data_IF_874728713798
#
_entry.id   IF_874728713798
#
_cell.length_a   1.000
_cell.length_b   1.000
_cell.length_c   1.000
_cell.angle_alpha   90.00
_cell.angle_beta   90.00
_cell.angle_gamma   90.00
#
_symmetry.space_group_name_H-M   'P 1'
#
loop_
_entity.id
_entity.type
_entity.pdbx_description
1 polymer ?
#
# COMPACT_ATOMS: atom_id res chain seq x y z
N UNK A 1 7.97 -9.49 32.05
CA UNK A 1 7.50 -9.78 30.57
C UNK A 1 7.76 -9.57 29.89
N UNK A 2 8.41 -10.44 28.39
CA UNK A 2 8.86 -10.26 27.37
C UNK A 2 8.15 -9.13 26.39
N UNK A 3 8.67 -8.33 26.46
CA UNK A 3 8.10 -6.86 25.16
C UNK A 3 8.25 -7.60 24.01
N UNK A 4 6.44 -7.85 23.31
CA UNK A 4 6.35 -8.34 22.07
C UNK A 4 6.14 -7.00 20.95
N UNK A 5 7.30 -6.88 20.14
CA UNK A 5 6.86 -5.95 19.27
C UNK A 5 6.05 -5.84 18.10
N UNK A 6 5.23 -5.02 17.86
CA UNK A 6 4.19 -5.74 17.07
C UNK A 6 4.41 -4.31 16.05
N UNK A 7 4.68 -5.09 14.19
CA UNK A 7 4.87 -4.30 13.44
C UNK A 7 4.49 -4.85 11.92
N UNK A 8 4.41 -3.67 10.70
CA UNK A 8 4.20 -3.91 9.28
C UNK A 8 5.06 -3.83 8.79
N UNK A 9 5.38 -3.87 7.00
CA UNK A 9 6.13 -4.48 6.96
C UNK A 9 7.49 -3.12 6.50
N UNK A 10 8.77 -3.53 5.84
CA UNK A 10 10.02 -2.51 5.20
C UNK A 10 8.63 -1.22 4.35
N UNK A 11 9.33 0.01 4.22
CA UNK A 11 8.82 0.62 3.64
C UNK A 11 7.28 1.16 3.99
N UNK A 12 6.68 1.55 5.30
CA UNK A 12 5.51 0.90 5.77
C UNK A 12 4.19 2.25 4.95
N UNK A 13 3.09 1.81 4.88
CA UNK A 13 2.34 2.78 4.42
C UNK A 13 1.22 2.80 5.73
N UNK A 14 0.23 3.50 5.24
CA UNK A 14 -0.73 3.96 6.33
C UNK A 14 -1.46 2.67 7.18
N UNK A 15 -1.80 1.19 6.50
CA UNK A 15 -2.50 0.00 6.71
C UNK A 15 -1.06 0.04 7.93
N UNK A 16 -0.55 -0.72 6.97
CA UNK A 16 1.20 -1.06 7.92
C UNK A 16 1.10 -0.20 9.43
N UNK A 17 1.27 0.78 9.73
CA UNK A 17 1.66 1.70 10.47
C UNK A 17 -0.13 1.38 11.58
N UNK A 18 -1.08 1.30 11.08
CA UNK A 18 -2.61 1.89 11.30
C UNK A 18 -2.87 0.31 12.40
N UNK A 19 -2.77 -0.76 11.32
CA UNK A 19 -2.93 -2.11 11.86
C UNK A 19 -1.84 -2.46 13.07
N UNK A 20 -0.37 -2.04 13.29
CA UNK A 20 0.17 -2.07 14.08
C UNK A 20 0.41 -1.55 15.33
N UNK A 21 -0.32 -0.73 15.13
CA UNK A 21 -0.70 0.41 16.11
C UNK A 21 -2.02 -0.41 16.94
N UNK A 22 -2.95 -0.16 16.44
CA UNK A 22 -4.00 -0.49 16.79
C UNK A 22 -4.50 -2.06 17.48
N UNK A 23 -3.70 -3.35 16.74
CA UNK A 23 -3.37 -4.22 17.04
C UNK A 23 -2.15 -4.60 18.58
N UNK A 24 -1.36 -3.84 18.75
CA UNK A 24 -0.79 -3.85 19.82
C UNK A 24 -1.45 -3.28 20.92
N UNK A 25 -2.33 -2.24 20.84
CA UNK A 25 -3.19 -1.64 21.50
C UNK A 25 -4.29 -2.91 22.32
N UNK A 26 -4.85 -3.37 20.90
CA UNK A 26 -6.10 -4.90 21.45
C UNK A 26 -5.35 -5.89 22.19
N UNK A 27 -4.52 -6.33 21.48
CA UNK A 27 -2.92 -7.28 22.05
C UNK A 27 -2.88 -7.25 23.58
N UNK A 28 -2.48 -5.84 24.00
CA UNK A 28 -2.90 -5.47 25.62
C UNK A 28 -4.09 -5.64 26.23
N UNK A 29 -4.76 -5.33 25.60
CA UNK A 29 -6.75 -4.83 26.52
C UNK A 29 -6.94 -6.22 26.24
N UNK A 30 -6.98 -6.98 25.68
CA UNK A 30 -7.75 -8.04 25.26
C UNK A 30 -6.86 -9.71 25.90
N UNK A 31 -5.84 -9.46 25.71
CA UNK A 31 -4.93 -11.00 25.72
C UNK A 31 -4.06 -10.61 26.62
N UNK A 32 -3.73 -9.60 27.25
CA UNK A 32 -2.88 -9.12 28.50
C UNK A 32 -1.59 -9.39 27.80
N UNK A 33 -0.99 -8.80 26.78
CA UNK A 33 0.08 -9.29 26.16
C UNK A 33 1.04 -7.96 26.48
N UNK A 34 2.29 -8.20 26.61
CA UNK A 34 3.01 -6.71 26.80
C UNK A 34 3.81 -6.58 25.58
N UNK A 35 3.09 -5.52 24.75
CA UNK A 35 3.24 -5.16 23.19
C UNK A 35 3.45 -3.68 23.11
N UNK A 36 4.47 -3.29 22.25
CA UNK A 36 5.19 -2.33 21.82
C UNK A 36 4.74 -2.50 20.20
N UNK A 37 4.03 -1.49 19.71
CA UNK A 37 3.88 -0.91 17.98
C UNK A 37 5.50 0.02 17.80
N UNK A 38 5.77 -0.85 16.31
CA UNK A 38 7.01 -0.24 16.32
C UNK A 38 7.06 0.32 14.72
N UNK A 39 7.90 0.27 13.39
CA UNK A 39 7.95 0.56 12.20
C UNK A 39 9.31 -0.11 11.91
N UNK A 40 9.24 -0.65 10.45
CA UNK A 40 10.21 -0.94 9.92
C UNK A 40 10.87 -0.06 8.97
N UNK A 41 10.25 1.77 8.91
CA UNK A 41 10.75 2.51 7.93
C UNK A 41 10.05 3.74 8.67
N UNK A 42 10.68 4.88 7.98
CA UNK A 42 10.17 6.32 8.07
C UNK A 42 8.52 6.33 7.75
N UNK A 43 7.70 7.28 8.20
CA UNK A 43 6.42 7.01 7.78
C UNK A 43 6.35 8.22 6.33
N UNK A 44 5.44 7.39 5.31
CA UNK A 44 5.54 8.03 4.16
C UNK A 44 4.38 9.45 4.67
N UNK A 45 4.38 10.59 3.77
CA UNK A 45 3.47 11.92 3.69
C UNK A 45 2.37 11.76 4.05
N UNK A 46 1.76 10.47 2.99
CA UNK A 46 0.03 10.09 3.98
C UNK A 46 0.07 9.52 5.33
N UNK A 47 1.00 8.86 5.67
CA UNK A 47 1.17 8.67 7.25
C UNK A 47 1.15 9.64 7.69
N UNK A 48 2.27 10.48 7.57
CA UNK A 48 2.60 11.72 8.42
C UNK A 48 1.48 12.48 8.26
N UNK A 49 0.72 12.53 7.90
CA UNK A 49 -0.37 13.32 7.31
C UNK A 49 -1.74 12.88 8.40
N UNK A 50 -1.54 11.54 8.60
CA UNK A 50 -2.35 10.62 9.45
C UNK A 50 -2.29 11.17 10.79
N UNK A 51 -0.82 10.62 11.06
CA UNK A 51 -0.47 10.65 12.82
C UNK A 51 -0.63 12.38 13.19
N UNK A 52 -0.13 13.39 12.27
CA UNK A 52 -0.23 14.87 12.46
C UNK A 52 -1.62 15.22 13.20
N UNK A 53 -2.51 14.57 11.65
CA UNK A 53 -4.33 14.72 12.13
C UNK A 53 -4.56 14.22 13.62
N UNK A 54 -4.23 12.94 13.88
CA UNK A 54 -4.47 12.37 14.96
C UNK A 54 -3.93 12.44 16.60
N UNK A 55 -2.97 13.65 16.70
CA UNK A 55 -1.61 13.78 17.63
C UNK A 55 -1.59 12.51 18.00
N UNK A 56 -0.97 11.24 16.86
CA UNK A 56 -0.23 10.23 17.29
C UNK A 56 0.82 10.02 16.71
N UNK A 57 1.91 9.77 18.25
CA UNK A 57 3.18 9.83 17.95
C UNK A 57 3.76 9.14 16.87
N UNK A 58 4.45 8.87 15.84
CA UNK A 58 4.88 8.29 14.67
C UNK A 58 5.71 6.81 15.93
N UNK A 59 5.15 5.59 15.48
CA UNK A 59 5.68 4.72 16.01
C UNK A 59 7.62 4.31 15.83
N UNK A 60 7.93 4.27 16.55
CA UNK A 60 9.63 4.39 16.53
C UNK A 60 10.38 3.27 15.74
N UNK A 61 11.34 3.79 14.78
CA UNK A 61 11.93 2.46 13.67
C UNK A 61 12.84 1.95 14.25
N UNK A 62 12.61 0.47 13.63
CA UNK A 62 13.83 -0.41 14.39
C UNK A 62 14.27 -0.80 12.99
N UNK A 63 15.29 -1.12 13.23
CA UNK A 63 16.10 -2.42 12.25
C UNK A 63 16.23 -3.98 12.42
N UNK A 64 16.43 -4.21 13.39
CA UNK A 64 16.53 -5.46 14.21
C UNK A 64 15.80 -5.58 15.49
N UNK A 65 14.78 -6.68 15.54
CA UNK A 65 14.07 -7.17 16.50
C UNK A 65 14.74 -7.46 18.01
N UNK A 66 15.95 -8.24 17.58
CA UNK A 66 16.87 -8.86 18.65
C UNK A 66 17.84 -7.55 19.46
N UNK A 67 18.06 -6.67 18.26
CA UNK A 67 18.70 -5.37 19.10
C UNK A 67 17.86 -4.95 19.83
N UNK A 68 16.50 -4.92 20.38
CA UNK A 68 15.69 -4.13 20.75
C UNK A 68 15.20 -5.31 21.62
N UNK A 69 15.99 -6.49 21.94
CA UNK A 69 15.65 -6.91 22.89
C UNK A 69 14.16 -7.98 23.00
N UNK A 70 13.79 -8.04 21.58
CA UNK A 70 12.36 -9.03 21.59
C UNK A 70 12.88 -10.42 21.27
N UNK A 71 11.87 -11.56 21.79
CA UNK A 71 12.30 -12.52 21.71
C UNK A 71 11.15 -13.18 20.49
N UNK A 72 9.66 -12.48 20.49
CA UNK A 72 8.90 -12.36 19.97
C UNK A 72 8.19 -11.16 19.55
N UNK A 73 7.09 -11.86 18.11
CA UNK A 73 6.77 -10.60 17.43
C UNK A 73 5.51 -11.14 16.70
N UNK A 74 4.98 -10.16 16.54
CA UNK A 74 4.14 -9.79 15.53
C UNK A 74 3.84 -9.25 14.26
N UNK A 75 3.51 -9.76 13.98
CA UNK A 75 3.52 -9.10 12.01
C UNK A 75 1.55 -8.50 12.22
N UNK A 76 1.84 -7.34 11.37
CA UNK A 76 0.24 -6.88 10.71
C UNK A 76 0.53 -6.61 9.07
N UNK A 77 -0.41 -7.35 8.64
CA UNK A 77 -0.40 -6.33 6.77
C UNK A 77 0.80 -6.87 6.33
N UNK A 78 1.58 -7.81 6.48
CA UNK A 78 2.17 -9.08 5.96
C UNK A 78 2.95 -10.25 6.59
N UNK A 79 3.49 -11.15 5.86
CA UNK A 79 4.10 -12.38 5.86
C UNK A 79 5.66 -12.62 5.74
N UNK A 80 5.10 -12.17 3.87
CA UNK A 80 6.63 -12.92 3.28
C UNK A 80 7.66 -12.00 4.10
N UNK A 81 8.42 -12.89 5.00
CA UNK A 81 10.16 -12.74 5.30
C UNK A 81 11.28 -11.75 4.39
N UNK A 82 10.98 -11.38 3.15
CA UNK A 82 12.10 -10.31 2.71
C UNK A 82 11.37 -8.90 2.76
N UNK A 83 10.03 -8.76 3.32
CA UNK A 83 9.32 -7.66 3.35
C UNK A 83 9.61 -7.31 5.03
N UNK A 84 9.57 -8.23 5.92
CA UNK A 84 9.72 -8.35 7.78
C UNK A 84 10.95 -7.44 8.25
N UNK A 85 11.09 -7.81 8.75
CA UNK A 85 12.45 -7.19 10.34
C UNK A 85 13.59 -8.41 9.32
N UNK A 86 15.37 -7.49 9.41
CA UNK A 86 15.86 -8.26 8.92
C UNK A 86 16.49 -9.33 9.54
N UNK A 87 16.30 -9.72 10.82
CA UNK A 87 16.49 -10.69 11.82
C UNK A 87 14.92 -11.69 12.01
N UNK A 88 14.24 -11.43 11.08
CA UNK A 88 12.56 -12.39 11.72
C UNK A 88 12.68 -13.69 11.72
N UNK A 89 13.50 -14.56 10.74
CA UNK A 89 13.91 -15.53 11.21
C UNK A 89 14.57 -15.93 12.55
N UNK A 90 14.93 -15.21 13.16
CA UNK A 90 15.98 -15.28 14.11
C UNK A 90 14.87 -15.31 15.82
N UNK A 91 13.63 -14.47 15.48
CA UNK A 91 12.46 -14.19 16.52
C UNK A 91 11.55 -15.71 16.49
N UNK A 92 10.96 -15.57 17.76
CA UNK A 92 9.20 -16.12 17.29
C UNK A 92 8.43 -15.45 16.84
N UNK A 93 7.37 -15.81 15.39
CA UNK A 93 6.12 -14.70 15.17
C UNK A 93 5.60 -15.51 15.96
N UNK A 94 4.60 -14.80 17.26
CA UNK A 94 3.73 -15.58 17.77
C UNK A 94 2.82 -15.00 16.94
N UNK A 95 2.10 -13.89 16.43
CA UNK A 95 1.18 -13.68 15.49
C UNK A 95 1.17 -13.77 14.23
N UNK A 96 0.46 -13.38 13.12
CA UNK A 96 0.02 -12.79 12.45
C UNK A 96 -1.54 -12.23 11.93
N UNK A 97 -1.47 -11.11 11.28
CA UNK A 97 -2.96 -10.41 10.85
C UNK A 97 -2.52 -10.05 9.81
N UNK A 98 -3.02 -10.17 8.49
CA UNK A 98 -2.86 -10.21 7.27
C UNK A 98 -3.58 -9.97 6.08
N UNK A 99 -3.90 -9.24 5.45
CA UNK A 99 -4.53 -9.72 4.15
C UNK A 99 -4.09 -9.79 2.72
N UNK A 100 -3.15 -9.97 2.67
CA UNK A 100 -2.24 -10.31 1.84
C UNK A 100 -2.42 -12.27 1.28
N UNK A 101 -1.33 -12.61 0.41
CA UNK A 101 -1.29 -13.96 0.03
C UNK A 101 -0.15 -14.29 0.80
N UNK A 102 -0.19 -15.79 1.69
CA UNK A 102 1.08 -16.18 2.25
C UNK A 102 2.15 -17.16 0.99
N UNK A 103 3.39 -16.34 1.88
CA UNK A 103 4.53 -16.60 0.49
C UNK A 103 5.84 -16.77 1.15
N UNK A 104 7.06 -17.41 1.38
CA UNK A 104 8.30 -17.45 2.02
C UNK A 104 8.11 -16.93 3.36
N UNK A 105 7.26 -17.54 4.44
CA UNK A 105 6.71 -17.49 5.58
C UNK A 105 6.78 -19.20 6.66
N UNK A 106 7.53 -19.42 7.32
CA UNK A 106 7.75 -20.48 7.80
C UNK A 106 7.49 -20.16 9.53
N UNK A 107 7.07 -21.06 10.35
CA UNK A 107 7.19 -20.88 11.42
C UNK A 107 7.74 -22.38 12.89
N UNK A 108 8.49 -22.73 12.95
CA UNK A 108 9.06 -23.50 13.70
C UNK A 108 8.00 -24.22 14.70
N UNK A 109 6.92 -23.64 15.23
CA UNK A 109 5.97 -23.71 16.10
C UNK A 109 4.64 -23.27 15.53
N UNK A 110 3.45 -23.89 16.20
CA UNK A 110 2.28 -23.19 15.82
C UNK A 110 1.99 -21.92 16.18
N UNK A 111 1.37 -20.95 15.81
CA UNK A 111 1.10 -19.76 16.10
C UNK A 111 0.02 -19.33 15.84
N UNK A 112 -0.70 -17.65 16.29
CA UNK A 112 -1.99 -17.30 15.94
C UNK A 112 -2.05 -16.34 14.45
N UNK A 113 -2.65 -17.14 13.60
CA UNK A 113 -2.75 -16.15 12.09
C UNK A 113 -3.69 -16.25 11.78
N UNK A 114 -4.11 -14.73 11.05
CA UNK A 114 -5.78 -14.45 11.20
C UNK A 114 -5.51 -13.99 9.56
N UNK A 115 -6.23 -14.65 8.83
CA UNK A 115 -5.84 -14.09 7.47
C UNK A 115 -7.47 -13.62 6.89
N UNK A 116 -7.33 -12.56 6.11
CA UNK A 116 -9.23 -12.29 5.66
C UNK A 116 -8.98 -11.16 4.04
N UNK A 117 -9.35 -12.01 3.36
CA UNK A 117 -9.13 -11.31 1.54
C UNK A 117 -10.12 -10.63 1.92
N UNK A 118 -9.36 -9.05 2.41
CA UNK A 118 -10.39 -7.89 2.45
C UNK A 118 -9.67 -7.30 2.18
N UNK A 119 -10.12 -5.65 2.33
CA UNK A 119 -9.49 -4.33 1.77
C UNK A 119 -8.46 -3.90 2.61
N UNK A 120 -7.95 -4.26 3.70
CA UNK A 120 -7.20 -3.83 4.28
C UNK A 120 -6.86 -4.10 5.98
N UNK A 121 -5.80 -5.07 6.53
CA UNK A 121 -5.12 -5.38 7.59
C UNK A 121 -6.31 -4.87 8.94
N UNK A 122 -6.27 -3.25 9.02
CA UNK A 122 -7.22 -2.61 9.44
C UNK A 122 -8.32 -3.02 10.02
N UNK A 123 -9.38 -3.43 8.96
CA UNK A 123 -10.22 -4.08 8.72
C UNK A 123 -10.27 -5.00 9.69
N UNK A 124 -9.55 -6.14 9.46
CA UNK A 124 -9.46 -7.30 10.11
C UNK A 124 -9.29 -6.67 11.85
N UNK A 125 -8.26 -6.07 12.52
CA UNK A 125 -7.98 -5.37 13.47
C UNK A 125 -9.75 -4.91 14.09
N UNK A 126 -9.62 -4.05 13.76
CA UNK A 126 -11.62 -3.80 13.55
C UNK A 126 -12.47 -4.68 14.39
N UNK A 127 -12.27 -5.66 13.43
CA UNK A 127 -13.03 -6.96 13.96
C UNK A 127 -13.15 -7.44 15.32
N UNK A 128 -11.82 -8.01 15.38
CA UNK A 128 -11.38 -8.54 16.68
C UNK A 128 -11.40 -7.22 17.25
N UNK A 129 -11.44 -6.08 17.64
CA UNK A 129 -11.43 -5.21 18.42
C UNK A 129 -12.57 -5.46 19.18
N UNK A 130 -14.28 -5.80 18.09
CA UNK A 130 -15.51 -5.97 18.53
C UNK A 130 -16.04 -7.52 18.56
N UNK A 131 -14.89 -8.51 18.49
CA UNK A 131 -15.02 -9.86 18.95
C UNK A 131 -14.70 -9.75 20.75
N UNK A 132 -13.78 -9.12 21.07
CA UNK A 132 -13.10 -9.58 22.56
C UNK A 132 -13.72 -8.29 23.36
N UNK A 133 -14.59 -7.12 22.68
CA UNK A 133 -15.64 -6.29 23.65
C UNK A 133 -14.68 -4.93 23.92
N UNK A 134 -13.46 -4.88 23.01
CA UNK A 134 -12.36 -4.01 23.73
C UNK A 134 -13.20 -2.31 22.74
N UNK A 135 -13.66 -1.74 23.38
CA UNK A 135 -14.05 -0.04 23.00
C UNK A 135 -12.37 0.44 22.48
N UNK A 136 -12.83 0.60 20.67
CA UNK A 136 -11.92 1.46 20.17
C UNK A 136 -11.62 2.87 20.30
N UNK A 137 -10.27 3.07 21.10
CA UNK A 137 -10.26 4.94 21.00
C UNK A 137 -10.14 5.59 20.23
N UNK A 138 -10.20 6.79 20.11
CA UNK A 138 -10.60 7.62 18.66
C UNK A 138 -9.62 7.87 17.90
N UNK A 139 -8.45 7.99 18.49
CA UNK A 139 -6.91 8.04 17.71
C UNK A 139 -6.62 6.37 17.17
N UNK A 140 -6.95 5.82 17.91
CA UNK A 140 -6.77 4.33 17.25
C UNK A 140 -7.56 3.99 16.12
N UNK A 141 -9.06 4.16 15.88
CA UNK A 141 -10.04 4.71 15.62
C UNK A 141 -9.93 4.85 14.11
N UNK A 142 -8.81 6.32 14.43
CA UNK A 142 -8.76 7.48 13.36
C UNK A 142 -7.09 6.44 12.34
N UNK A 143 -6.46 5.62 12.80
CA UNK A 143 -5.65 5.18 12.47
C UNK A 143 -5.95 4.05 11.37
N UNK A 144 -6.83 2.84 12.42
CA UNK A 144 -7.90 1.76 11.59
C UNK A 144 -8.28 2.95 10.07
N UNK A 145 -9.05 3.82 10.15
CA UNK A 145 -9.81 4.45 9.32
C UNK A 145 -9.12 4.72 8.08
N UNK A 146 -7.57 5.00 8.23
CA UNK A 146 -6.47 5.67 7.38
C UNK A 146 -5.98 4.46 6.84
N UNK A 147 -5.63 3.66 7.45
CA UNK A 147 -5.30 2.54 6.38
C UNK A 147 -6.31 1.84 5.99
N UNK A 148 -7.62 1.55 6.18
CA UNK A 148 -8.91 1.12 5.39
C UNK A 148 -8.70 1.85 3.95
N UNK A 149 -8.86 3.22 4.29
CA UNK A 149 -8.90 4.72 3.14
C UNK A 149 -7.44 4.49 2.40
N UNK A 150 -6.37 4.13 2.86
CA UNK A 150 -5.17 4.04 1.86
C UNK A 150 -5.10 2.49 0.81
N UNK A 151 -5.30 1.46 1.41
CA UNK A 151 -5.84 0.63 0.47
C UNK A 151 -6.47 0.38 -0.38
N UNK A 152 -7.68 0.96 0.29
CA UNK A 152 -8.96 0.86 -0.95
C UNK A 152 -9.01 1.96 -1.10
N UNK A 153 -8.20 3.02 -1.35
CA UNK A 153 -8.68 4.17 -2.33
C UNK A 153 -9.92 5.02 -1.83
N UNK A 154 -10.26 5.18 -0.87
CA UNK A 154 -11.60 5.44 -0.38
C UNK A 154 -12.51 4.66 -0.85
N UNK A 155 -12.57 3.29 -0.60
CA UNK A 155 -13.20 2.28 -0.76
C UNK A 155 -13.30 2.10 -2.37
N UNK A 156 -12.48 2.54 -3.18
CA UNK A 156 -12.75 2.37 -5.06
C UNK A 156 -12.21 1.34 -5.18
N UNK A 157 -11.06 1.40 -4.66
CA UNK A 157 -9.58 -0.33 -5.26
C UNK A 157 -10.82 -1.61 -5.19
N UNK A 158 -10.68 -2.20 -6.33
CA UNK A 158 -11.22 -3.47 -6.65
C UNK A 158 -10.71 -4.11 -5.47
N UNK A 159 -9.73 -4.41 -4.94
CA UNK A 159 -9.38 -4.99 -3.18
C UNK A 159 -10.64 -4.53 -1.98
N UNK A 160 -11.60 -3.49 -2.46
CA UNK A 160 -12.59 -3.23 -1.35
C UNK A 160 -13.57 -4.37 -1.33
N UNK A 161 -13.51 -4.90 0.01
CA UNK A 161 -14.59 -5.94 0.33
C UNK A 161 -15.67 -5.52 0.70
N UNK A 162 -17.01 -5.78 0.48
CA UNK A 162 -18.41 -5.28 1.16
C UNK A 162 -18.45 -4.98 2.63
N UNK A 163 -17.67 -5.45 3.22
CA UNK A 163 -17.51 -5.15 4.93
C UNK A 163 -16.49 -4.01 5.18
N UNK A 164 -15.48 -3.42 3.97
CA UNK A 164 -14.68 -2.06 4.18
C UNK A 164 -16.01 -1.15 4.28
N UNK A 165 -16.72 -1.35 2.99
CA UNK A 165 -17.88 -0.58 3.34
C UNK A 165 -18.65 -0.04 4.40
N UNK A 166 -18.78 -1.35 5.54
CA UNK A 166 -19.54 -1.19 6.74
C UNK A 166 -18.49 -0.58 7.68
N UNK A 167 -17.14 -0.93 8.03
CA UNK A 167 -16.28 -0.57 9.09
C UNK A 167 -15.68 0.91 8.75
N UNK A 168 -15.82 1.32 7.44
CA UNK A 168 -15.27 2.43 7.45
C UNK A 168 -15.88 3.64 7.93
N UNK A 169 -17.34 3.87 7.54
CA UNK A 169 -18.40 4.85 8.64
C UNK A 169 -18.46 4.36 9.77
N UNK A 170 -18.71 3.33 10.52
CA UNK A 170 -18.06 2.67 11.95
C UNK A 170 -17.54 3.34 12.39
N UNK A 171 -15.76 3.42 11.76
CA UNK A 171 -14.28 3.82 12.15
C UNK A 171 -14.63 5.60 11.80
N UNK A 172 -14.99 5.99 11.32
CA UNK A 172 -15.46 7.46 10.60
C UNK A 172 -16.18 7.91 11.85
N UNK A 173 -17.15 7.41 12.65
CA UNK A 173 -18.18 7.79 13.62
C UNK A 173 -16.73 7.54 14.95
N UNK A 174 -16.58 6.62 14.72
CA UNK A 174 -15.49 6.33 16.01
C UNK A 174 -14.26 7.06 16.24
N UNK A 175 -13.51 7.85 15.22
CA UNK A 175 -12.41 8.67 14.84
C UNK A 175 -13.09 10.11 14.95
N UNK A 176 -14.71 10.41 14.61
CA UNK A 176 -14.94 11.36 14.68
C UNK A 176 -14.52 12.77 13.87
N UNK A 177 -14.76 12.01 12.32
CA UNK A 177 -14.79 12.92 11.15
C UNK A 177 -15.53 12.76 10.55
N UNK A 178 -15.20 13.17 9.00
CA UNK A 178 -16.36 12.90 8.02
C UNK A 178 -15.56 11.95 7.06
N UNK A 179 -15.94 10.89 6.73
CA UNK A 179 -15.29 9.72 5.99
C UNK A 179 -14.77 10.53 4.31
N UNK A 180 -15.27 11.34 3.80
CA UNK A 180 -15.07 11.08 2.94
C UNK A 180 -14.11 12.58 2.64
N UNK A 181 -14.77 13.71 3.86
CA UNK A 181 -13.57 15.02 3.33
C UNK A 181 -12.06 14.58 3.75
N UNK A 182 -12.11 13.79 5.20
CA UNK A 182 -11.59 13.61 5.97
C UNK A 182 -10.44 12.59 4.73
N UNK A 183 -10.64 11.42 4.06
CA UNK A 183 -10.36 10.67 3.28
C UNK A 183 -9.74 11.39 1.66
N UNK A 184 -10.16 11.93 1.66
CA UNK A 184 -10.07 13.00 0.10
C UNK A 184 -8.60 13.56 0.54
N UNK A 185 -9.21 14.19 2.03
CA UNK A 185 -7.38 14.96 2.29
C UNK A 185 -6.12 14.53 2.79
N UNK A 186 -6.17 12.93 3.04
CA UNK A 186 -5.31 12.24 3.20
C UNK A 186 -5.00 11.53 2.42
N UNK A 187 -5.65 11.13 1.34
CA UNK A 187 -5.20 10.37 0.08
C UNK A 187 -4.65 11.87 -0.78
N UNK A 188 -4.92 13.15 -0.81
CA UNK A 188 -4.45 13.95 -1.13
C UNK A 188 -2.91 14.59 -0.68
N UNK A 189 -2.78 14.21 0.65
CA UNK A 189 -1.86 14.88 1.33
C UNK A 189 -0.39 13.28 1.10
N UNK A 190 -0.52 12.35 0.73
CA UNK A 190 0.44 10.94 0.04
C UNK A 190 0.92 11.41 -1.92
N UNK A 191 0.28 12.42 -2.15
CA UNK A 191 0.12 13.09 -3.81
C UNK A 191 0.82 14.15 -3.95
N UNK A 192 1.69 14.37 -3.06
CA UNK A 192 2.99 14.97 -3.37
C UNK A 192 4.27 15.14 -4.60
N UNK A 193 3.80 15.05 -5.74
CA UNK A 193 4.58 14.95 -6.83
C UNK A 193 5.22 15.67 -7.41
N UNK A 194 4.38 16.85 -7.13
CA UNK A 194 5.71 18.10 -7.39
C UNK A 194 7.14 18.53 -6.75
N UNK A 195 7.46 17.58 -5.75
CA UNK A 195 8.41 17.76 -4.65
C UNK A 195 9.51 16.72 -5.35
N UNK A 196 8.58 15.91 -6.42
CA UNK A 196 9.95 14.41 -6.71
C UNK A 196 10.44 15.20 -7.97
N UNK A 197 11.56 14.84 -8.19
CA UNK A 197 12.36 14.22 -9.71
C UNK A 197 11.66 12.91 -10.35
N UNK A 198 11.63 13.75 -11.96
CA UNK A 198 11.06 12.62 -13.47
C UNK A 198 11.50 11.26 -12.68
N UNK A 199 12.39 11.38 -12.50
CA UNK A 199 13.51 9.63 -12.13
C UNK A 199 13.25 9.20 -10.45
N UNK A 200 12.60 9.91 -10.02
CA UNK A 200 12.00 9.30 -8.91
C UNK A 200 10.36 8.90 -9.10
N UNK A 201 9.83 9.98 -9.42
CA UNK A 201 8.17 9.36 -10.09
C UNK A 201 8.06 7.82 -10.86
N UNK A 202 9.24 7.89 -11.72
CA UNK A 202 9.27 6.64 -12.44
C UNK A 202 9.83 5.60 -12.17
N UNK A 203 9.55 5.72 -10.69
CA UNK A 203 10.03 4.59 -9.94
C UNK A 203 9.54 4.52 -8.53
N UNK A 204 8.30 4.95 -8.20
CA UNK A 204 7.91 5.43 -6.79
C UNK A 204 7.35 3.96 -6.48
N UNK A 205 6.38 3.25 -7.76
CA UNK A 205 5.85 2.25 -7.87
C UNK A 205 6.05 1.65 -8.73
N UNK A 206 7.23 1.01 -9.38
CA UNK A 206 7.40 0.43 -10.56
C UNK A 206 7.96 -1.32 -10.48
N UNK A 207 7.80 -2.01 -11.47
CA UNK A 207 7.89 -3.41 -11.48
C UNK A 207 8.41 -3.54 -13.11
N UNK A 208 8.83 -4.41 -13.05
CA UNK A 208 9.19 -5.17 -14.58
C UNK A 208 8.94 -6.47 -14.63
N UNK A 209 8.46 -6.57 -15.68
CA UNK A 209 7.90 -7.69 -16.63
C UNK A 209 8.21 -8.18 -17.51
N UNK A 210 8.29 -9.67 -17.69
CA UNK A 210 8.93 -9.98 -18.87
C UNK A 210 7.65 -10.76 -19.46
N UNK A 211 7.27 -10.24 -21.25
CA UNK A 211 6.07 -10.11 -21.38
C UNK A 211 6.48 -10.75 -23.06
N UNK A 212 6.96 -12.10 -23.25
CA UNK A 212 7.32 -12.88 -24.44
C UNK A 212 8.14 -12.51 -25.06
N UNK A 213 9.46 -12.41 -24.24
CA UNK A 213 10.68 -11.82 -24.50
C UNK A 213 10.52 -10.33 -24.71
N UNK A 214 9.58 -9.77 -23.80
CA UNK A 214 10.34 -8.04 -23.95
C UNK A 214 10.23 -7.68 -22.22
N UNK A 215 10.96 -7.07 -22.13
CA UNK A 215 11.09 -6.33 -20.96
C UNK A 215 10.20 -5.30 -20.97
N UNK A 216 9.07 -5.59 -20.10
CA UNK A 216 8.13 -3.83 -19.78
C UNK A 216 8.26 -3.77 -18.23
N UNK A 217 8.39 -2.21 -18.43
CA UNK A 217 8.54 -1.89 -17.43
C UNK A 217 7.29 -0.97 -17.03
N UNK A 218 6.68 -1.32 -15.82
CA UNK A 218 5.21 -0.52 -15.10
C UNK A 218 5.19 -0.23 -13.91
N UNK A 219 4.95 1.59 -14.26
CA UNK A 219 5.13 2.28 -12.54
C UNK A 219 3.47 2.92 -12.87
N UNK A 220 3.59 3.23 -11.38
CA UNK A 220 2.15 3.66 -10.93
C UNK A 220 2.31 4.59 -10.01
N UNK A 221 1.94 6.08 -10.12
CA UNK A 221 1.99 7.24 -9.45
C UNK A 221 0.67 7.39 -9.23
N UNK A 222 0.05 7.83 -7.93
CA UNK A 222 -1.35 8.44 -7.63
C UNK A 222 -1.22 9.57 -7.60
N UNK A 223 -1.98 10.31 -8.00
CA UNK A 223 -2.63 12.06 -8.28
C UNK A 223 -3.98 12.00 -7.41
N UNK A 224 -4.19 13.15 -7.43
CA UNK A 224 -5.81 13.78 -7.40
C UNK A 224 -5.87 14.84 -8.70
N UNK A 225 -4.88 14.89 -9.59
CA UNK A 225 -4.72 15.73 -10.59
C UNK A 225 -4.22 15.25 -11.65
N UNK A 226 -3.87 14.58 -12.54
CA UNK A 226 -3.74 13.68 -13.48
C UNK A 226 -3.42 15.23 -14.89
N UNK A 227 -3.47 16.46 -15.00
CA UNK A 227 -3.13 16.75 -15.69
C UNK A 227 -1.87 17.95 -15.13
N UNK A 228 -1.65 18.07 -13.55
CA UNK A 228 -0.53 18.32 -13.02
C UNK A 228 0.55 17.38 -13.17
N UNK A 229 0.56 16.55 -13.16
CA UNK A 229 1.65 15.55 -13.36
C UNK A 229 2.07 15.36 -15.22
N UNK A 230 1.07 15.42 -16.31
CA UNK A 230 1.25 15.80 -17.64
C UNK A 230 2.02 16.83 -17.86
N UNK A 231 2.00 18.04 -16.74
CA UNK A 231 2.01 19.08 -17.09
C UNK A 231 3.88 19.13 -17.51
N UNK A 232 3.99 17.89 -16.51
CA UNK A 232 5.73 17.24 -16.46
C UNK A 232 6.02 16.42 -17.34
N UNK A 233 5.24 15.98 -18.31
CA UNK A 233 5.09 14.70 -19.50
C UNK A 233 6.62 14.89 -20.37
N UNK A 234 6.79 16.12 -20.96
CA UNK A 234 8.47 16.11 -21.00
C UNK A 234 9.60 15.25 -20.57
N UNK A 235 9.33 15.81 -18.78
CA UNK A 235 10.47 15.35 -18.49
C UNK A 235 10.28 13.89 -18.16
N UNK A 236 8.97 13.77 -17.85
CA UNK A 236 8.70 11.90 -17.39
C UNK A 236 9.23 11.25 -18.52
N UNK A 237 9.12 11.64 -19.59
CA UNK A 237 9.32 11.23 -21.09
C UNK A 237 10.76 10.90 -21.31
N UNK A 238 11.65 12.12 -20.98
CA UNK A 238 12.80 11.43 -21.14
C UNK A 238 13.59 11.09 -19.84
N UNK A 239 13.05 10.47 -18.68
CA UNK A 239 13.35 9.98 -17.65
C UNK A 239 13.07 8.57 -18.14
N UNK A 240 11.89 7.98 -18.57
CA UNK A 240 11.28 6.78 -19.15
C UNK A 240 12.77 6.38 -20.06
N UNK A 241 13.11 7.00 -21.10
CA UNK A 241 13.77 6.80 -22.31
C UNK A 241 15.28 6.44 -21.71
N UNK A 242 15.19 7.35 -20.68
CA UNK A 242 16.95 6.81 -20.26
C UNK A 242 16.83 5.40 -19.21
N UNK A 243 15.56 5.26 -18.37
CA UNK A 243 15.06 4.18 -17.71
C UNK A 243 15.50 3.15 -18.95
N UNK A 244 14.54 2.80 -20.39
CA UNK A 244 14.70 2.25 -20.81
C UNK A 244 16.27 1.68 -21.24
N UNK A 245 16.81 2.93 -21.50
CA UNK A 245 17.94 2.22 -22.59
C UNK A 245 19.02 1.87 -21.55
N UNK A 246 19.00 2.87 -20.67
CA UNK A 246 20.05 1.98 -18.76
C UNK A 246 19.64 0.13 -18.64
N UNK A 247 18.76 0.32 -18.73
CA UNK A 247 18.18 -1.09 -17.77
C UNK A 247 17.90 -1.92 -18.97
N UNK A 248 17.62 -1.53 -20.23
CA UNK A 248 16.84 -2.83 -21.41
C UNK A 248 15.73 -3.16 -21.02
N UNK A 249 14.93 -2.19 -21.12
CA UNK A 249 13.42 -2.43 -21.03
C UNK A 249 13.23 -1.76 -22.81
N UNK A 250 12.41 -3.02 -23.06
CA UNK A 250 11.24 -2.96 -24.35
C UNK A 250 10.62 -1.43 -24.76
N UNK A 251 9.60 -1.49 -23.29
CA UNK A 251 8.30 -0.75 -22.95
C UNK A 251 8.54 -0.18 -21.91
N UNK A 252 7.93 1.17 -21.67
CA UNK A 252 7.56 1.87 -20.36
C UNK A 252 6.37 1.95 -20.53
N UNK A 253 5.62 1.69 -19.37
CA UNK A 253 3.87 1.88 -19.31
C UNK A 253 4.19 2.46 -17.77
N UNK A 254 3.83 4.44 -18.03
CA UNK A 254 3.55 4.60 -16.68
C UNK A 254 1.86 4.59 -16.92
N UNK A 255 1.08 4.60 -15.57
CA UNK A 255 -0.10 4.47 -14.96
C UNK A 255 0.07 6.03 -14.26
N UNK A 256 -0.51 6.95 -14.64
CA UNK A 256 -0.92 8.54 -13.50
C UNK A 256 -2.31 8.35 -13.37
N UNK A 257 -2.36 8.14 -12.02
CA UNK A 257 -3.82 7.38 -11.28
C UNK A 257 -4.35 8.17 -10.68
N UNK A 258 -5.38 8.74 -11.52
CA UNK A 258 -6.20 9.94 -10.34
C UNK A 258 -7.06 8.62 -9.31
N UNK A 259 -6.75 8.95 -8.07
CA UNK A 259 -7.44 8.37 -7.00
C UNK A 259 -8.79 8.89 -6.55
N UNK A 260 -9.14 9.89 -7.05
CA UNK A 260 -10.66 10.57 -7.44
C UNK A 260 -11.60 10.13 -7.85
N UNK A 261 -11.50 10.13 -9.24
CA UNK A 261 -12.00 9.70 -10.04
C UNK A 261 -12.34 8.29 -10.41
N UNK A 262 -10.64 7.43 -10.12
CA UNK A 262 -10.88 5.74 -10.38
C UNK A 262 -10.39 6.21 -12.11
N UNK A 263 -9.29 6.77 -12.30
CA UNK A 263 -9.38 6.56 -13.95
C UNK A 263 -7.38 6.63 -13.54
N UNK A 264 -6.93 6.15 -14.80
CA UNK A 264 -5.31 6.65 -14.83
C UNK A 264 -5.35 6.87 -16.29
N UNK A 265 -4.23 7.80 -16.49
CA UNK A 265 -4.28 8.50 -17.47
C UNK A 265 -2.40 7.04 -18.10
N UNK A 266 -2.67 6.54 -19.19
CA UNK A 266 -1.48 5.59 -19.85
C UNK A 266 -0.28 6.36 -20.31
N UNK A 267 0.64 6.97 -19.81
CA UNK A 267 1.87 7.26 -20.97
C UNK A 267 2.68 6.32 -21.07
N UNK A 268 2.78 5.95 -22.46
CA UNK A 268 3.67 4.70 -22.35
C UNK A 268 4.95 5.22 -23.33
N UNK A 269 5.96 4.41 -23.86
CA UNK A 269 7.24 5.00 -24.60
C UNK A 269 7.67 3.39 -25.05
N UNK A 270 8.06 2.96 -25.63
CA UNK A 270 8.85 2.02 -26.39
C UNK A 270 8.79 0.82 -27.79
N UNK A 271 9.46 -0.15 -27.90
CA UNK A 271 9.00 -0.42 -29.35
C UNK A 271 7.96 -0.86 -29.65
N UNK A 272 6.73 -1.09 -28.56
CA UNK A 272 5.38 -2.14 -28.86
C UNK A 272 4.56 -1.14 -28.48
N UNK A 273 4.15 0.01 -29.10
CA UNK A 273 3.04 0.50 -28.69
C UNK A 273 2.30 0.37 -29.28
N UNK A 274 1.88 -0.31 -30.09
CA UNK A 274 0.70 -1.27 -30.72
C UNK A 274 0.56 -2.13 -30.10
N UNK A 275 0.84 -2.68 -29.31
CA UNK A 275 0.74 -3.93 -28.35
C UNK A 275 -0.04 -3.43 -26.87
N UNK A 276 0.19 -2.30 -26.74
CA UNK A 276 0.20 -1.12 -25.52
C UNK A 276 -1.60 -0.87 -25.69
N UNK A 277 -1.68 -0.26 -27.17
CA UNK A 277 -2.53 0.50 -27.67
C UNK A 277 -3.55 -0.92 -27.44
N UNK A 278 -3.64 -2.33 -28.65
CA UNK A 278 -4.48 -3.27 -27.83
C UNK A 278 -5.02 -3.40 -27.46
N UNK A 279 -3.92 -3.90 -26.08
CA UNK A 279 -4.15 -4.11 -24.46
C UNK A 279 -5.54 -3.42 -23.77
N UNK A 280 -5.49 -2.50 -24.07
CA UNK A 280 -6.24 -1.24 -23.74
C UNK A 280 -7.69 -0.86 -24.61
N UNK A 281 -7.33 -1.10 -25.86
CA UNK A 281 -8.76 -0.88 -26.82
C UNK A 281 -8.45 1.00 -27.06
N UNK A 282 -7.71 1.31 -27.06
CA UNK A 282 -7.21 2.64 -27.25
C UNK A 282 -6.21 3.16 -28.05
N UNK A 283 -6.08 4.32 -28.25
CA UNK A 283 -5.20 5.25 -29.39
C UNK A 283 -4.31 5.88 -28.52
N UNK A 284 -2.98 5.71 -28.52
CA UNK A 284 -2.04 6.62 -28.06
C UNK A 284 -2.12 8.26 -28.96
N UNK A 285 -2.65 9.08 -28.25
CA UNK A 285 -2.25 10.52 -28.50
C UNK A 285 -1.10 11.20 -27.65
N UNK A 286 0.01 11.67 -28.53
CA UNK A 286 1.55 11.98 -27.42
C UNK A 286 1.59 11.43 -26.63
N UNK A 287 2.23 10.25 -27.16
CA UNK A 287 2.37 9.00 -26.22
C UNK A 287 1.80 8.77 -24.74
N UNK A 288 0.42 9.11 -25.07
CA UNK A 288 -0.76 9.00 -23.73
C UNK A 288 -2.35 8.65 -24.12
N UNK A 289 -3.21 7.92 -23.31
CA UNK A 289 -4.09 7.67 -23.54
C UNK A 289 -5.09 7.33 -21.99
N UNK A 290 -6.37 7.74 -22.18
CA UNK A 290 -7.03 7.96 -20.72
C UNK A 290 -7.57 6.07 -20.86
N UNK A 291 -7.46 5.74 -19.85
CA UNK A 291 -7.98 4.31 -19.44
C UNK A 291 -8.61 4.67 -18.47
N UNK A 292 -9.93 4.49 -18.81
CA UNK A 292 -11.40 4.54 -17.42
C UNK A 292 -11.35 3.48 -16.60
N UNK A 293 -11.47 3.66 -15.53
CA UNK A 293 -11.90 2.65 -14.32
C UNK A 293 -10.88 2.37 -13.73
N UNK A 294 -9.18 2.25 -14.53
CA UNK A 294 -8.12 1.83 -14.52
C UNK A 294 -7.33 2.40 -12.81
N UNK A 295 -7.14 1.72 -11.89
CA UNK A 295 -6.70 1.83 -10.16
C UNK A 295 -5.50 0.93 -9.97
N UNK A 296 -5.77 -0.01 -10.25
CA UNK A 296 -4.77 -1.66 -10.29
C UNK A 296 -3.69 -2.12 -11.71
N UNK A 297 -2.37 -1.86 -10.90
CA UNK A 297 -1.51 -2.36 -12.13
C UNK A 297 -2.23 -3.76 -11.88
N UNK A 298 -2.06 -4.71 -10.96
CA UNK A 298 -1.79 -6.06 -10.70
C UNK A 298 -2.95 -6.58 -11.40
N UNK A 299 -4.36 -6.10 -11.30
CA UNK A 299 -5.62 -6.70 -11.60
C UNK A 299 -5.78 -5.97 -13.42
N UNK A 300 -5.82 -5.06 -13.72
CA UNK A 300 -5.70 -4.06 -14.68
C UNK A 300 -4.95 -3.94 -15.95
N UNK A 301 -4.01 -4.17 -15.92
CA UNK A 301 -3.18 -3.40 -16.77
C UNK A 301 -2.06 -4.78 -17.14
N UNK A 302 -1.31 -5.35 -16.10
CA UNK A 302 -0.23 -6.69 -15.99
C UNK A 302 -1.04 -7.63 -16.74
N UNK A 303 -2.31 -7.82 -16.30
CA UNK A 303 -3.25 -9.39 -17.62
C UNK A 303 -3.24 -8.64 -18.88
N UNK A 304 -3.44 -7.26 -19.44
CA UNK A 304 -4.10 -7.12 -20.63
C UNK A 304 -2.64 -6.66 -21.61
N UNK A 305 -1.78 -6.46 -21.21
CA UNK A 305 -0.64 -6.50 -21.29
C UNK A 305 0.01 -7.96 -21.95
N UNK A 306 -0.36 -8.13 -20.77
CA UNK A 306 0.43 -9.82 -20.84
C UNK A 306 -0.38 -10.69 -22.34
N UNK A 307 -1.47 -10.57 -22.04
CA UNK A 307 -2.57 -10.96 -23.55
C UNK A 307 -1.91 -10.42 -24.62
N UNK A 308 -2.19 -9.44 -24.77
CA UNK A 308 -1.73 -8.38 -26.01
C UNK A 308 -0.48 -9.10 -26.30
N UNK A 309 0.53 -9.03 -25.52
CA UNK A 309 2.03 -9.09 -26.11
C UNK A 309 2.46 -10.87 -26.58
N UNK A 310 1.24 -11.64 -25.83
CA UNK A 310 1.33 -13.10 -26.49
C UNK A 310 0.18 -13.21 -27.70
N UNK A 311 -0.60 -12.44 -28.06
CA UNK A 311 -1.16 -12.01 -29.15
C UNK A 311 -0.25 -12.08 -30.62
#
# INVERSE_FOLDING_TARGET
MSNILVFGHQNPDSDAIGSSVAFAYLAKEAYGLDTEAVALGTPNEETAFVLNYFGVEAPRVITSAKAEGAEQVILTDHNEFQQSVSDIAEVEVYGVVDHHRVANFETASPLYMRLEPVGSASSIVYRMFKEHGVAVPKEIAGLMLSGLISDTLLLKSPTTHPTDKVIAPELAELAGVNLEEYGLAMLKAGTNLASKSADELIDIDAKTFELNGNNVRVAQVNTVDIAEVLERQAEIEAAMQAANATNGYSDFVLMITDIVNSNSEILALGANMDKVEAAFNFKLGDNHAFLAGAVSRKKQVVPQLTESFNA
#
